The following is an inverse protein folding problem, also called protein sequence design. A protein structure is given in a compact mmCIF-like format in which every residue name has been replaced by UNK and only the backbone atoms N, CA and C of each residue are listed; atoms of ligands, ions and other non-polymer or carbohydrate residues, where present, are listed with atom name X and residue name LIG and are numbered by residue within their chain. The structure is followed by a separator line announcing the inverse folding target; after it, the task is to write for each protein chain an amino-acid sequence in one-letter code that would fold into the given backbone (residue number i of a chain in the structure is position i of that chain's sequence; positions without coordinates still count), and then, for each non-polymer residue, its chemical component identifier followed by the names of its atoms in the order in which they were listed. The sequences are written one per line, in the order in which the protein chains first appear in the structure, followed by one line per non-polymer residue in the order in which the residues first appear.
data_IF_134348699649
#
_entry.id   IF_134348699649
#
_cell.length_a   1.000
_cell.length_b   1.000
_cell.length_c   1.000
_cell.angle_alpha   90.00
_cell.angle_beta   90.00
_cell.angle_gamma   90.00
#
_symmetry.space_group_name_H-M   'P 1'
#
loop_
_entity.id
_entity.type
_entity.pdbx_description
1 polymer ?
#
# COMPACT_ATOMS: atom_id res chain seq x y z
N UNK A 1 -10.54 19.14 1.41
CA UNK A 1 -11.09 18.15 1.85
C UNK A 1 -11.03 16.83 1.70
N UNK A 2 -11.03 16.76 0.13
CA UNK A 2 -10.59 15.60 -0.61
C UNK A 2 -9.33 15.23 -1.12
N UNK A 3 -8.43 16.02 -1.14
CA UNK A 3 -7.24 16.02 -1.43
C UNK A 3 -6.09 16.03 -0.12
N UNK A 4 -6.82 16.51 1.10
CA UNK A 4 -6.40 16.22 2.74
C UNK A 4 -6.52 15.03 2.56
N UNK A 5 -7.51 14.16 2.82
CA UNK A 5 -8.03 12.40 2.70
C UNK A 5 -7.43 11.66 2.09
N UNK A 6 -7.24 12.13 0.80
CA UNK A 6 -5.97 11.37 -0.27
C UNK A 6 -4.43 11.40 0.73
N UNK A 7 -3.98 12.53 0.58
CA UNK A 7 -2.93 12.51 1.57
C UNK A 7 -2.94 11.68 2.68
N UNK A 8 -4.03 11.92 3.87
CA UNK A 8 -4.04 11.06 4.93
C UNK A 8 -3.84 9.66 4.57
N UNK A 9 -4.54 9.37 3.71
CA UNK A 9 -4.54 7.95 3.47
C UNK A 9 -3.31 7.90 2.70
N UNK A 10 -2.79 8.02 2.29
CA UNK A 10 -1.66 7.86 1.66
C UNK A 10 -0.14 7.70 2.84
N UNK A 11 -0.62 8.34 3.51
CA UNK A 11 0.50 8.00 4.78
C UNK A 11 0.43 7.01 5.91
N UNK A 12 -0.93 6.83 5.84
CA UNK A 12 -1.81 5.57 6.54
C UNK A 12 -1.33 3.82 5.56
N UNK A 13 -1.18 4.15 4.39
CA UNK A 13 -0.51 2.86 3.82
C UNK A 13 0.87 3.08 3.71
N UNK A 14 1.25 4.29 3.82
CA UNK A 14 2.91 3.63 3.79
C UNK A 14 3.28 3.30 4.92
N UNK A 15 2.57 3.39 6.49
CA UNK A 15 3.09 3.13 7.51
C UNK A 15 2.46 1.70 7.94
N UNK A 16 1.60 1.42 7.25
CA UNK A 16 0.81 -0.28 6.92
C UNK A 16 1.78 -0.95 5.83
N UNK A 17 2.68 -0.46 5.06
CA UNK A 17 3.14 -1.09 3.94
C UNK A 17 4.38 -1.86 4.54
N UNK A 18 5.24 -0.86 5.95
CA UNK A 18 6.30 -1.72 6.55
C UNK A 18 6.19 -2.64 7.59
N UNK A 19 5.50 -3.20 8.57
CA UNK A 19 4.91 -4.24 9.08
C UNK A 19 4.36 -4.95 7.88
N UNK A 20 3.56 -5.11 6.85
CA UNK A 20 2.84 -5.68 5.81
C UNK A 20 4.01 -6.50 4.66
N UNK A 21 5.29 -5.76 4.62
CA UNK A 21 6.25 -6.21 3.78
C UNK A 21 7.16 -7.26 5.19
N UNK A 22 7.28 -6.86 6.39
CA UNK A 22 8.36 -7.89 7.26
C UNK A 22 7.07 -8.77 7.19
N UNK A 23 6.23 -8.60 7.62
CA UNK A 23 5.18 -10.32 7.87
C UNK A 23 5.15 -11.18 6.34
N UNK A 24 5.42 -10.34 4.91
CA UNK A 24 5.71 -11.10 3.66
C UNK A 24 7.04 -12.09 4.03
N UNK A 25 8.23 -11.06 4.16
CA UNK A 25 9.52 -11.81 4.63
C UNK A 25 9.78 -12.76 5.14
N UNK A 26 8.90 -12.33 6.83
CA UNK A 26 9.02 -13.45 7.82
C UNK A 26 7.70 -14.98 7.33
N UNK A 27 6.98 -14.64 6.43
CA UNK A 27 6.23 -15.86 6.28
C UNK A 27 7.07 -16.40 4.96
N UNK A 28 7.72 -15.53 3.90
CA UNK A 28 8.72 -16.58 2.90
C UNK A 28 9.74 -17.45 3.69
N UNK A 29 10.53 -16.68 4.68
CA UNK A 29 11.32 -16.91 5.55
C UNK A 29 10.76 -18.50 6.72
N UNK A 30 9.57 -18.46 6.63
CA UNK A 30 9.04 -19.68 7.40
C UNK A 30 8.86 -21.25 6.43
N UNK A 31 8.86 -20.71 4.70
CA UNK A 31 8.49 -22.01 4.44
C UNK A 31 6.94 -21.88 3.88
N UNK A 32 5.86 -21.09 4.38
CA UNK A 32 4.56 -20.92 4.51
C UNK A 32 4.13 -20.69 3.64
N UNK A 33 2.99 -20.64 2.84
CA UNK A 33 2.12 -20.59 1.46
C UNK A 33 2.17 -18.53 1.63
N UNK A 34 3.30 -18.16 1.46
CA UNK A 34 3.30 -16.59 1.39
C UNK A 34 1.90 -15.59 0.79
N UNK A 35 1.45 -16.92 -0.56
CA UNK A 35 0.47 -16.17 -1.10
C UNK A 35 -0.08 -15.33 -0.76
N UNK A 36 -0.83 -15.08 0.45
CA UNK A 36 -1.66 -14.34 1.16
C UNK A 36 -0.99 -12.80 1.50
N UNK A 37 -0.21 -13.13 2.02
CA UNK A 37 0.93 -11.98 2.72
C UNK A 37 1.19 -11.03 1.24
N UNK A 38 1.58 -12.02 -0.02
CA UNK A 38 2.56 -11.53 -1.13
C UNK A 38 0.89 -10.68 -1.77
N UNK A 39 -0.20 -11.34 -2.09
CA UNK A 39 -1.10 -10.47 -2.44
C UNK A 39 -1.32 -9.22 -1.90
N UNK A 40 -1.71 -9.20 -0.28
CA UNK A 40 -1.76 -8.08 0.58
C UNK A 40 -1.02 -6.86 0.33
N UNK A 41 0.22 -7.28 1.03
CA UNK A 41 1.71 -6.38 0.18
C UNK A 41 0.77 -6.03 -1.20
N UNK A 42 0.94 -6.91 -2.52
CA UNK A 42 0.64 -6.20 -3.73
C UNK A 42 -0.80 -5.45 -4.31
N UNK A 43 -1.28 -5.89 -3.11
CA UNK A 43 -3.32 -4.95 -3.00
C UNK A 43 -2.73 -3.10 -2.56
N UNK A 44 -1.91 -3.28 -1.28
CA UNK A 44 -1.43 -1.97 -0.57
C UNK A 44 -0.54 -0.94 -1.62
N UNK A 45 0.36 -1.60 -2.46
CA UNK A 45 0.87 -1.21 -3.65
C UNK A 45 0.35 -0.64 -4.66
N UNK A 46 -0.98 -1.82 -5.34
CA UNK A 46 -1.69 -0.93 -5.99
C UNK A 46 -2.13 0.65 -5.87
N UNK A 47 -3.05 0.15 -4.58
CA UNK A 47 -3.48 1.45 -4.11
C UNK A 47 -2.82 2.70 -4.16
N UNK A 48 -1.15 2.64 -3.75
CA UNK A 48 -0.73 3.75 -3.38
C UNK A 48 -0.40 4.00 -4.79
N UNK A 49 -0.12 3.24 -5.79
CA UNK A 49 -0.16 4.38 -7.41
C UNK A 49 -1.47 4.42 -7.70
N UNK A 50 -2.60 3.93 -7.45
CA UNK A 50 -3.75 4.71 -7.53
C UNK A 50 -4.05 6.13 -7.42
N UNK A 51 -3.96 6.02 -6.05
CA UNK A 51 -4.11 7.31 -5.44
C UNK A 51 -3.34 8.15 -6.09
N UNK A 52 -2.03 8.28 -5.48
CA UNK A 52 -1.36 8.91 -6.52
C UNK A 52 -1.41 9.64 -8.02
N UNK A 53 -1.68 8.81 -8.88
CA UNK A 53 -1.71 9.40 -9.87
C UNK A 53 -3.63 9.60 -9.87
N UNK A 54 -4.69 9.76 -9.21
CA UNK A 54 -5.57 10.42 -8.91
C UNK A 54 -5.26 11.73 -8.26
N UNK A 55 -4.00 11.68 -7.22
CA UNK A 55 -3.59 13.08 -6.31
C UNK A 55 -3.35 13.87 -7.78
N UNK A 56 -2.26 13.08 -8.47
CA UNK A 56 -1.57 14.20 -9.64
C UNK A 56 -2.73 14.36 -10.70
N UNK A 57 -4.11 13.88 -11.11
CA UNK A 57 -4.71 14.47 -11.76
C UNK A 57 -5.71 15.44 -11.30
N UNK A 58 -6.18 15.08 -9.98
CA UNK A 58 -6.70 16.24 -9.55
C UNK A 58 -5.82 17.60 -9.47
N UNK A 59 -4.91 17.51 -8.91
CA UNK A 59 -3.75 18.43 -9.14
C UNK A 59 -3.69 19.39 -10.47
N UNK A 60 -3.65 18.58 -11.25
CA UNK A 60 -3.25 19.19 -12.77
C UNK A 60 -4.40 19.47 -13.71
N UNK A 61 -5.69 19.11 -13.39
CA UNK A 61 -7.38 19.46 -13.26
C UNK A 61 -8.26 19.91 -12.71
#
# INVERSE_FOLDING_TARGET
MTIIIGVVILILLIISLVPNYQAMKLAKNQGQKSTRYTIMVGIDLVLIVLILVTLILKLTT
#
